data_IF_838606052304
#
_entry.id   IF_838606052304
#
_cell.length_a   1.000
_cell.length_b   1.000
_cell.length_c   1.000
_cell.angle_alpha   90.00
_cell.angle_beta   90.00
_cell.angle_gamma   90.00
#
_symmetry.space_group_name_H-M   'P 1'
#
loop_
_entity.id
_entity.type
_entity.pdbx_description
1 polymer ?
#
# COMPACT_ATOMS: atom_id res chain seq x y z
N UNK A 1 8.33 -1.21 12.83
CA UNK A 1 9.39 -1.93 12.51
C UNK A 1 9.98 -1.83 11.45
N UNK A 2 11.34 -2.17 11.64
CA UNK A 2 12.53 -2.11 10.84
C UNK A 2 12.34 -3.21 9.64
N UNK A 3 12.25 -2.49 8.68
CA UNK A 3 12.03 -3.48 7.29
C UNK A 3 12.96 -4.41 6.90
N UNK A 4 12.89 -5.72 6.96
CA UNK A 4 14.01 -6.75 7.39
C UNK A 4 14.30 -6.99 5.79
N UNK A 5 14.74 -5.92 4.53
CA UNK A 5 14.47 -6.17 3.20
C UNK A 5 14.94 -8.05 2.78
N UNK A 6 15.77 -8.15 3.22
CA UNK A 6 16.47 -9.59 2.66
C UNK A 6 15.73 -10.79 3.03
N UNK A 7 14.90 -10.69 4.18
CA UNK A 7 13.94 -11.66 4.68
C UNK A 7 12.58 -11.34 3.76
N UNK A 8 12.12 -10.01 3.45
CA UNK A 8 10.85 -9.72 2.68
C UNK A 8 11.00 -10.25 1.48
N UNK A 9 12.07 -10.25 0.96
CA UNK A 9 13.00 -9.89 -0.42
C UNK A 9 12.46 -11.71 -1.03
N UNK A 10 12.59 -12.14 -0.01
CA UNK A 10 13.24 -14.10 0.13
C UNK A 10 11.76 -14.47 0.43
N UNK A 11 11.03 -14.11 0.83
CA UNK A 11 9.80 -14.46 1.04
C UNK A 11 8.65 -14.11 -0.16
N UNK A 12 8.87 -12.79 -0.30
CA UNK A 12 7.92 -12.47 -1.98
C UNK A 12 8.77 -13.37 -2.99
N UNK A 13 9.76 -13.34 -3.14
CA UNK A 13 10.12 -14.44 -4.28
C UNK A 13 10.00 -15.76 -3.99
N UNK A 14 10.01 -16.07 -3.01
CA UNK A 14 9.20 -17.82 -2.91
C UNK A 14 8.03 -17.89 -3.16
N UNK A 15 7.40 -16.86 -2.95
CA UNK A 15 5.51 -16.78 -2.94
C UNK A 15 5.82 -16.36 -4.88
N UNK A 16 6.54 -15.83 -5.49
CA UNK A 16 6.64 -15.53 -7.00
C UNK A 16 6.99 -17.08 -7.66
N UNK A 17 7.72 -17.90 -6.79
CA UNK A 17 8.35 -19.02 -7.51
C UNK A 17 7.24 -20.07 -7.37
N UNK A 18 6.69 -20.33 -6.10
CA UNK A 18 6.06 -20.95 -5.80
C UNK A 18 4.67 -20.82 -6.89
N UNK A 19 3.83 -19.81 -7.15
CA UNK A 19 2.55 -19.06 -7.64
C UNK A 19 2.88 -19.24 -9.12
N UNK A 20 4.13 -18.81 -9.59
CA UNK A 20 4.28 -19.32 -10.98
C UNK A 20 4.61 -20.40 -11.83
N UNK A 21 4.80 -21.72 -10.71
CA UNK A 21 5.54 -23.40 -10.94
C UNK A 21 5.05 -24.18 -10.83
N UNK A 22 3.65 -24.59 -9.27
CA UNK A 22 2.88 -25.36 -9.02
C UNK A 22 1.80 -25.81 -9.65
N UNK A 23 1.80 -25.55 -10.53
CA UNK A 23 0.79 -26.31 -11.70
C UNK A 23 1.45 -26.42 -12.88
N UNK A 24 2.67 -26.31 -13.50
CA UNK A 24 3.19 -26.92 -14.48
C UNK A 24 3.70 -28.26 -14.05
N UNK A 25 3.19 -28.87 -15.97
CA UNK A 25 4.31 -30.29 -15.86
C UNK A 25 5.47 -30.54 -15.38
N UNK A 26 6.12 -29.44 -15.89
CA UNK A 26 7.94 -29.53 -15.00
C UNK A 26 8.22 -28.16 -14.59
N UNK A 27 7.36 -28.47 -13.04
CA UNK A 27 8.00 -27.30 -12.20
C UNK A 27 9.52 -26.81 -12.10
N UNK A 28 10.38 -27.44 -12.52
CA UNK A 28 11.61 -27.46 -12.20
C UNK A 28 12.68 -26.27 -12.96
N UNK A 29 11.80 -26.45 -14.59
CA UNK A 29 12.52 -25.96 -15.75
C UNK A 29 11.45 -24.70 -15.59
N UNK A 30 10.28 -24.40 -14.87
CA UNK A 30 9.80 -23.25 -14.64
C UNK A 30 10.31 -21.94 -13.89
N UNK A 31 10.76 -22.99 -12.63
CA UNK A 31 11.67 -22.27 -11.67
C UNK A 31 12.95 -21.40 -12.23
N UNK A 32 13.49 -21.72 -12.79
CA UNK A 32 15.17 -21.82 -13.43
C UNK A 32 14.37 -20.45 -14.60
N UNK A 33 13.33 -20.25 -14.50
CA UNK A 33 12.71 -19.04 -15.15
C UNK A 33 12.53 -17.87 -14.70
N UNK A 34 11.93 -18.44 -13.73
CA UNK A 34 11.53 -17.69 -12.91
C UNK A 34 12.57 -16.87 -11.90
N UNK A 35 13.74 -17.62 -11.47
CA UNK A 35 15.29 -16.90 -11.17
C UNK A 35 15.82 -16.36 -12.03
N UNK A 36 15.82 -16.63 -13.33
CA UNK A 36 16.22 -15.58 -14.06
C UNK A 36 15.65 -14.06 -14.11
N UNK A 37 14.25 -14.53 -14.47
CA UNK A 37 13.21 -13.16 -14.53
C UNK A 37 13.92 -12.38 -12.89
N UNK A 38 13.65 -12.58 -11.70
CA UNK A 38 14.46 -12.11 -10.25
C UNK A 38 15.75 -11.38 -10.47
N UNK A 39 16.35 -12.21 -11.17
CA UNK A 39 17.64 -11.79 -11.50
C UNK A 39 17.54 -10.49 -12.15
N UNK A 40 16.78 -10.73 -13.79
CA UNK A 40 16.76 -9.19 -14.42
C UNK A 40 15.72 -8.23 -14.09
N UNK A 41 14.47 -8.55 -13.12
CA UNK A 41 13.51 -7.46 -12.57
C UNK A 41 13.68 -7.29 -11.52
N UNK A 42 14.67 -7.94 -10.49
CA UNK A 42 14.54 -7.97 -9.06
C UNK A 42 13.81 -8.45 -8.52
N UNK A 43 13.41 -7.95 -7.13
CA UNK A 43 12.67 -9.17 -6.25
C UNK A 43 11.32 -8.82 -6.49
N UNK A 44 10.47 -9.82 -6.51
CA UNK A 44 8.84 -9.63 -6.32
C UNK A 44 8.49 -8.89 -5.46
N UNK A 45 7.16 -8.14 -5.68
CA UNK A 45 6.67 -7.26 -5.16
C UNK A 45 5.01 -7.18 -4.96
N UNK A 46 4.49 -6.50 -3.96
CA UNK A 46 3.02 -6.62 -4.21
C UNK A 46 2.17 -5.73 -4.87
N UNK A 47 2.95 -4.13 -4.61
CA UNK A 47 2.37 -3.37 -5.49
C UNK A 47 3.23 -2.19 -6.05
N UNK A 48 3.33 -1.66 -6.93
CA UNK A 48 4.12 -0.35 -7.23
C UNK A 48 4.02 0.69 -6.81
N UNK A 49 4.84 1.65 -6.14
CA UNK A 49 4.77 3.22 -5.95
C UNK A 49 4.32 4.02 -7.06
N UNK A 50 3.21 4.96 -6.78
CA UNK A 50 2.51 5.56 -7.52
C UNK A 50 3.78 6.57 -8.61
N UNK A 51 4.69 6.72 -8.23
CA UNK A 51 5.90 7.33 -8.96
C UNK A 51 6.36 6.21 -10.18
N UNK A 52 6.37 5.47 -9.83
CA UNK A 52 6.80 3.95 -10.91
C UNK A 52 6.60 3.88 -12.01
N UNK A 53 7.89 4.24 -12.94
CA UNK A 53 7.63 4.23 -14.41
C UNK A 53 6.66 3.18 -15.15
N UNK A 54 6.00 1.80 -14.63
CA UNK A 54 4.74 1.17 -14.71
C UNK A 54 4.34 1.58 -15.13
N UNK A 55 3.48 2.26 -13.73
CA UNK A 55 2.39 3.08 -13.67
C UNK A 55 2.25 4.87 -14.13
N UNK A 56 3.90 5.43 -14.50
CA UNK A 56 3.52 6.77 -15.18
C UNK A 56 4.00 6.34 -16.84
N UNK A 57 4.61 5.69 -16.99
CA UNK A 57 4.85 6.10 -18.29
C UNK A 57 3.77 5.49 -19.68
N UNK A 58 2.88 4.82 -19.34
CA UNK A 58 1.47 5.00 -19.92
C UNK A 58 0.40 6.00 -19.82
N UNK A 59 -0.09 6.01 -21.25
CA UNK A 59 -0.66 7.58 -21.40
C UNK A 59 -2.20 7.35 -20.61
N UNK A 60 -1.97 8.87 -19.41
CA UNK A 60 -3.34 8.97 -18.28
C UNK A 60 -3.43 10.25 -18.37
N UNK A 61 -4.99 9.99 -18.00
CA UNK A 61 -6.46 11.39 -18.29
C UNK A 61 -6.20 11.91 -16.51
N UNK A 62 -5.29 11.13 -15.75
CA UNK A 62 -5.89 11.59 -14.80
C UNK A 62 -4.31 10.85 -13.80
N UNK A 63 -3.77 11.76 -12.79
CA UNK A 63 -3.23 11.68 -12.13
C UNK A 63 -3.57 10.44 -10.44
N UNK A 64 -4.41 10.15 -10.77
CA UNK A 64 -4.99 9.68 -9.52
C UNK A 64 -4.54 8.09 -9.49
N UNK A 65 -4.76 7.50 -8.29
CA UNK A 65 -4.07 6.53 -7.72
C UNK A 65 -4.08 5.56 -8.78
N UNK A 66 -3.43 4.44 -8.87
CA UNK A 66 -3.83 3.27 -9.90
C UNK A 66 -4.26 1.95 -8.37
N UNK A 67 -5.13 1.47 -8.39
CA UNK A 67 -4.80 0.07 -7.50
C UNK A 67 -4.52 -0.68 -8.02
N UNK A 68 -4.79 -1.03 -9.31
CA UNK A 68 -4.27 -2.28 -10.16
C UNK A 68 -3.64 -2.23 -10.90
N UNK A 69 -2.79 -2.86 -11.50
CA UNK A 69 -2.10 -2.91 -13.18
C UNK A 69 -3.55 -3.10 -13.89
N UNK A 70 -4.57 -3.95 -13.87
CA UNK A 70 -5.75 -3.64 -14.64
C UNK A 70 -6.09 -2.63 -14.64
N UNK A 71 -5.87 -1.33 -13.97
CA UNK A 71 -6.68 0.35 -13.91
C UNK A 71 -6.10 0.65 -15.46
N UNK A 72 -5.10 -0.04 -15.58
CA UNK A 72 -4.08 0.85 -16.72
C UNK A 72 -4.35 0.17 -18.06
N UNK A 73 -5.01 0.76 -19.06
CA UNK A 73 -5.62 0.89 -20.50
C UNK A 73 -4.40 0.05 -21.27
N UNK A 74 -3.43 0.25 -21.16
CA UNK A 74 -2.16 -0.46 -21.82
C UNK A 74 -2.01 -1.33 -21.81
N UNK A 75 -2.26 -2.14 -20.34
CA UNK A 75 -1.98 -3.46 -19.72
C UNK A 75 -3.61 -4.11 -19.67
N UNK A 76 -4.65 -3.69 -21.10
CA UNK A 76 -5.63 -5.13 -20.92
C UNK A 76 -4.79 -6.23 -21.41
N UNK A 77 -6.36 -7.12 -20.42
CA UNK A 77 -5.23 -8.43 -20.59
C UNK A 77 -4.54 -9.40 -19.86
N UNK A 78 -4.76 -8.68 -18.44
CA UNK A 78 -3.83 -9.48 -17.54
C UNK A 78 -4.31 -10.32 -16.94
N UNK A 79 -3.37 -11.64 -16.89
CA UNK A 79 -4.03 -12.62 -16.02
C UNK A 79 -2.72 -13.20 -15.12
N UNK A 80 -2.98 -14.20 -14.15
CA UNK A 80 -2.04 -14.65 -13.27
C UNK A 80 -0.56 -13.69 -13.30
N UNK A 81 -0.84 -12.32 -12.75
CA UNK A 81 0.49 -11.54 -12.76
C UNK A 81 0.87 -11.41 -11.53
N UNK A 82 2.48 -11.09 -11.79
CA UNK A 82 3.51 -11.25 -10.16
C UNK A 82 4.34 -10.03 -10.88
N UNK A 83 4.33 -8.87 -10.10
CA UNK A 83 5.11 -7.58 -10.01
C UNK A 83 6.51 -7.96 -9.81
N UNK A 84 7.23 -7.24 -9.69
CA UNK A 84 8.85 -7.10 -9.58
C UNK A 84 9.40 -5.96 -9.84
N UNK A 85 10.07 -5.37 -9.04
CA UNK A 85 10.87 -3.94 -8.88
C UNK A 85 10.97 -3.28 -10.48
N UNK A 86 11.67 -4.24 -11.25
CA UNK A 86 11.81 -3.04 -12.54
C UNK A 86 10.27 -3.54 -13.70
N UNK A 87 9.56 -4.18 -12.76
CA UNK A 87 8.65 -4.93 -14.50
C UNK A 87 7.74 -5.61 -14.17
N UNK A 88 6.58 -6.27 -14.87
CA UNK A 88 6.16 -7.67 -14.23
C UNK A 88 5.98 -9.13 -15.21
N UNK A 89 5.26 -10.09 -14.90
CA UNK A 89 5.22 -11.15 -15.47
C UNK A 89 3.97 -11.31 -15.55
N UNK A 90 2.93 -11.55 -16.64
CA UNK A 90 1.71 -12.06 -16.61
C UNK A 90 1.36 -13.18 -17.61
N UNK A 91 0.73 -13.62 -17.51
CA UNK A 91 0.51 -15.54 -17.98
C UNK A 91 -1.17 -15.58 -18.75
N UNK A 92 -1.42 -14.71 -19.37
CA UNK A 92 -2.64 -14.75 -20.51
C UNK A 92 -2.94 -16.17 -21.25
N UNK A 93 -4.14 -16.52 -21.40
CA UNK A 93 -4.21 -18.10 -21.91
C UNK A 93 -4.56 -18.33 -23.70
N UNK A 94 -4.18 -16.87 -24.24
CA UNK A 94 -4.06 -16.73 -25.89
C UNK A 94 -2.73 -16.20 -26.01
N UNK A 95 -2.37 -16.84 -27.52
CA UNK A 95 -1.52 -15.94 -28.45
C UNK A 95 -1.41 -14.30 -28.67
N UNK A 96 -3.20 -14.55 -29.18
CA UNK A 96 -3.64 -12.86 -29.46
C UNK A 96 -3.77 -11.83 -28.59
N UNK A 97 -3.47 -12.47 -27.28
CA UNK A 97 -3.81 -11.65 -26.04
C UNK A 97 -2.47 -11.15 -25.43
N UNK A 98 -1.23 -12.29 -25.93
CA UNK A 98 -0.12 -12.04 -25.68
C UNK A 98 0.78 -11.19 -26.37
N UNK A 99 0.45 -11.41 -27.84
CA UNK A 99 0.89 -10.20 -28.69
C UNK A 99 0.27 -8.80 -28.61
N UNK A 100 -0.91 -8.79 -28.63
CA UNK A 100 -1.27 -7.54 -28.55
C UNK A 100 -1.32 -6.68 -27.16
N UNK A 101 -0.81 -7.62 -26.23
CA UNK A 101 -0.07 -6.57 -24.76
C UNK A 101 1.47 -6.58 -25.03
N UNK A 102 2.33 -7.13 -25.90
CA UNK A 102 3.39 -7.20 -26.38
C UNK A 102 3.33 -5.63 -27.19
N UNK A 103 2.71 -5.30 -28.36
CA UNK A 103 2.44 -4.66 -29.46
C UNK A 103 2.15 -3.11 -28.56
N UNK A 104 1.64 -3.09 -27.58
CA UNK A 104 0.36 -2.10 -26.67
C UNK A 104 1.81 -1.27 -25.87
N UNK A 105 2.52 -2.28 -25.54
CA UNK A 105 3.61 -1.97 -24.17
C UNK A 105 5.06 -1.39 -24.96
N UNK A 106 5.11 -2.29 -25.96
CA UNK A 106 6.16 -1.46 -27.27
C UNK A 106 6.23 -0.39 -27.59
N UNK A 107 4.71 0.15 -27.56
CA UNK A 107 4.74 1.99 -27.98
C UNK A 107 4.77 2.45 -27.33
N UNK A 108 5.40 2.00 -25.66
CA UNK A 108 5.38 3.16 -24.69
C UNK A 108 6.64 3.40 -24.32
N UNK A 109 6.96 5.10 -24.09
CA UNK A 109 8.21 5.03 -24.20
C UNK A 109 8.58 4.35 -22.71
N UNK A 110 9.66 4.19 -22.55
CA UNK A 110 10.59 3.27 -21.46
C UNK A 110 10.12 2.22 -20.55
N UNK A 111 9.11 1.54 -21.59
CA UNK A 111 8.96 0.74 -21.18
C UNK A 111 9.24 -0.52 -22.57
N UNK A 112 9.26 -1.95 -22.10
CA UNK A 112 9.16 -3.20 -23.32
C UNK A 112 8.38 -4.22 -22.86
N UNK A 113 7.68 -4.82 -24.01
CA UNK A 113 7.22 -6.37 -23.31
C UNK A 113 7.80 -7.52 -24.43
N UNK A 114 7.79 -8.74 -23.69
CA UNK A 114 8.66 -9.94 -24.64
C UNK A 114 7.94 -11.29 -23.97
N UNK A 115 7.72 -11.52 -25.20
CA UNK A 115 7.05 -13.17 -24.72
C UNK A 115 8.27 -13.89 -24.37
N UNK A 116 7.96 -15.16 -23.44
CA UNK A 116 8.94 -16.30 -22.97
C UNK A 116 8.56 -16.91 -23.70
N UNK A 117 9.40 -17.77 -24.58
CA UNK A 117 9.42 -19.18 -24.53
C UNK A 117 9.20 -20.32 -23.69
N UNK A 118 8.39 -20.33 -22.44
CA UNK A 118 8.56 -21.03 -21.58
C UNK A 118 7.40 -20.75 -20.79
N UNK A 119 6.47 -21.76 -20.62
CA UNK A 119 5.14 -21.48 -19.80
C UNK A 119 5.93 -21.08 -18.75
N UNK A 120 4.73 -20.62 -17.72
CA UNK A 120 4.55 -19.78 -16.82
C UNK A 120 3.11 -20.10 -15.71
N UNK A 121 3.00 -20.21 -14.65
CA UNK A 121 1.62 -20.72 -14.13
C UNK A 121 1.08 -21.67 -14.30
N UNK A 122 0.72 -22.21 -16.23
CA UNK A 122 0.29 -23.26 -16.19
C UNK A 122 0.82 -23.71 -17.84
N UNK A 123 0.95 -24.48 -18.44
CA UNK A 123 1.65 -24.88 -19.67
C UNK A 123 0.52 -24.55 -21.05
N UNK A 124 -0.59 -23.82 -20.45
CA UNK A 124 -1.15 -23.63 -21.32
C UNK A 124 -0.96 -21.72 -21.78
N UNK A 125 -0.21 -21.09 -20.94
CA UNK A 125 -0.26 -20.03 -20.46
C UNK A 125 0.82 -19.12 -21.77
N UNK A 126 0.50 -18.32 -21.76
CA UNK A 126 1.33 -17.17 -22.89
C UNK A 126 1.82 -16.45 -22.03
N UNK A 127 3.38 -16.60 -21.60
CA UNK A 127 3.49 -15.26 -20.31
C UNK A 127 4.64 -14.23 -21.36
N UNK A 128 4.22 -13.21 -20.87
CA UNK A 128 4.45 -11.75 -21.37
C UNK A 128 5.26 -11.30 -20.48
N UNK A 129 6.67 -10.75 -20.34
CA UNK A 129 7.48 -9.94 -19.28
C UNK A 129 7.23 -8.51 -19.89
N UNK A 130 6.71 -7.31 -19.17
CA UNK A 130 6.83 -6.12 -19.05
C UNK A 130 8.05 -5.34 -18.29
N UNK A 131 8.59 -4.73 -19.06
CA UNK A 131 10.22 -3.79 -17.84
C UNK A 131 10.08 -2.25 -18.11
N UNK A 132 10.30 -2.03 -17.10
CA UNK A 132 10.86 -0.69 -17.53
C UNK A 132 12.60 -0.54 -17.62
N UNK A 133 12.93 -0.20 -18.68
CA UNK A 133 14.02 0.18 -19.26
C UNK A 133 15.06 1.21 -17.97
N UNK A 134 14.47 2.14 -18.43
CA UNK A 134 14.75 3.36 -17.13
C UNK A 134 15.06 3.24 -16.18
N UNK A 135 14.97 1.69 -15.61
CA UNK A 135 15.00 1.71 -14.07
C UNK A 135 16.44 0.64 -13.72
N UNK A 136 17.66 1.01 -13.14
CA UNK A 136 18.05 1.16 -12.81
C UNK A 136 18.77 0.59 -11.37
N UNK A 137 18.71 -0.31 -11.10
CA UNK A 137 18.71 -1.18 -9.54
C UNK A 137 20.54 -0.96 -8.97
N UNK A 138 20.37 -0.59 -7.73
CA UNK A 138 21.61 -0.62 -7.06
C UNK A 138 21.89 -2.13 -6.26
N UNK A 139 23.36 -2.02 -5.78
CA UNK A 139 23.63 -3.25 -5.28
C UNK A 139 22.87 -3.67 -3.75
N UNK A 140 21.91 -3.21 -4.07
CA UNK A 140 21.09 -3.81 -2.62
C UNK A 140 19.76 -3.53 -3.26
N UNK A 141 19.65 -3.89 -4.60
CA UNK A 141 18.20 -4.35 -5.78
C UNK A 141 17.23 -3.28 -5.22
N UNK A 142 17.52 -2.30 -4.79
CA UNK A 142 16.80 -1.29 -4.56
C UNK A 142 16.70 -0.02 -5.91
N UNK A 143 15.82 0.62 -6.46
CA UNK A 143 15.86 1.98 -7.35
C UNK A 143 16.76 2.30 -6.85
N UNK A 144 17.73 2.70 -8.14
CA UNK A 144 18.51 3.89 -7.61
C UNK A 144 18.53 5.15 -7.27
N UNK A 145 18.75 5.16 -6.45
CA UNK A 145 18.04 6.69 -5.74
C UNK A 145 18.07 8.05 -6.40
N UNK A 146 18.64 8.71 -7.22
CA UNK A 146 18.50 9.59 -8.40
C UNK A 146 17.31 9.42 -8.73
N UNK A 147 17.15 7.75 -9.70
CA UNK A 147 15.93 7.74 -10.36
C UNK A 147 14.96 8.41 -9.66
N UNK A 148 14.39 7.16 -8.44
CA UNK A 148 13.44 7.40 -7.94
C UNK A 148 12.87 8.41 -6.83
N UNK A 149 14.01 9.17 -6.86
CA UNK A 149 13.69 10.82 -6.26
C UNK A 149 13.72 11.67 -8.00
N UNK A 150 13.71 11.76 -8.85
CA UNK A 150 13.69 12.02 -10.33
C UNK A 150 11.91 11.65 -10.27
N UNK A 151 11.25 10.27 -10.10
CA UNK A 151 10.13 10.17 -10.61
C UNK A 151 8.99 10.73 -9.60
N UNK A 152 9.45 10.89 -8.66
CA UNK A 152 8.88 11.48 -7.27
C UNK A 152 8.42 12.72 -7.16
N UNK A 153 9.62 13.33 -7.45
CA UNK A 153 9.73 15.10 -7.41
C UNK A 153 8.21 15.53 -8.66
N UNK A 154 8.69 14.89 -10.23
CA UNK A 154 7.68 15.06 -10.97
C UNK A 154 6.00 14.34 -10.81
N UNK A 155 6.15 13.51 -9.81
CA UNK A 155 4.74 12.92 -9.76
C UNK A 155 4.18 13.97 -8.55
N UNK A 156 4.96 14.33 -7.64
CA UNK A 156 4.54 15.11 -6.71
C UNK A 156 4.04 16.59 -7.15
N UNK A 157 4.91 17.33 -8.32
CA UNK A 157 4.89 18.53 -8.82
C UNK A 157 3.42 18.53 -10.13
N UNK A 158 2.88 17.73 -10.55
CA UNK A 158 2.03 17.08 -11.01
C UNK A 158 0.65 17.16 -10.19
N UNK A 159 1.10 16.91 -9.26
CA UNK A 159 -0.54 16.75 -8.24
C UNK A 159 -0.86 17.76 -7.84
N UNK A 160 -0.01 18.76 -7.90
CA UNK A 160 0.57 20.13 -7.09
C UNK A 160 -1.25 21.04 -7.52
N UNK A 161 -1.04 20.90 -9.12
CA UNK A 161 -1.82 21.68 -9.65
C UNK A 161 -3.51 21.55 -9.42
N UNK A 162 -4.27 20.00 -8.75
CA UNK A 162 -5.67 19.78 -8.50
C UNK A 162 -5.35 19.33 -7.24
N UNK A 163 -4.43 19.75 -6.28
CA UNK A 163 -4.41 19.04 -4.92
C UNK A 163 -5.28 20.23 -3.99
N UNK A 164 -6.42 19.83 -3.39
CA UNK A 164 -7.14 20.68 -1.96
C UNK A 164 -6.56 20.23 -0.79
N UNK A 165 -5.72 19.23 -0.09
CA UNK A 165 -5.06 19.40 1.07
C UNK A 165 -3.60 18.84 0.55
N UNK A 166 -3.13 18.87 1.77
CA UNK A 166 -1.31 18.28 1.69
C UNK A 166 -1.78 17.20 3.04
N UNK A 167 -1.22 15.78 2.16
CA UNK A 167 -1.63 14.29 3.12
C UNK A 167 -0.03 14.62 3.56
N UNK A 168 -0.26 13.64 4.95
CA UNK A 168 1.05 13.87 5.52
C UNK A 168 1.40 12.20 4.52
N UNK A 169 3.21 11.84 5.40
CA UNK A 169 4.05 10.87 4.77
C UNK A 169 3.12 9.86 5.76
N UNK A 170 2.60 9.74 6.67
CA UNK A 170 2.16 8.88 7.16
C UNK A 170 0.46 8.21 6.84
N UNK A 171 -0.15 9.36 5.93
CA UNK A 171 -1.74 9.02 5.56
C UNK A 171 -1.07 8.21 3.45
N UNK A 172 0.00 8.77 3.28
CA UNK A 172 0.05 8.47 1.76
C UNK A 172 0.88 7.06 1.79
N UNK A 173 2.21 7.41 2.72
CA UNK A 173 3.57 6.39 2.61
C UNK A 173 3.36 5.36 1.51
N UNK A 174 2.23 4.40 1.69
CA UNK A 174 2.17 2.92 0.89
C UNK A 174 2.28 3.45 -0.62
N UNK A 175 2.21 4.73 -0.76
CA UNK A 175 1.82 4.86 -2.38
C UNK A 175 3.15 5.03 -2.73
N UNK A 176 3.67 6.00 -1.48
CA UNK A 176 5.22 6.59 -1.95
C UNK A 176 6.07 4.98 -1.95
N UNK A 177 6.28 4.54 -1.16
CA UNK A 177 7.04 3.15 -1.05
C UNK A 177 6.60 2.19 -2.03
N UNK A 178 5.35 1.81 -2.53
CA UNK A 178 5.10 0.82 -2.46
C UNK A 178 4.51 -0.07 -1.73
N UNK A 179 4.25 -1.63 -1.86
CA UNK A 179 4.44 -2.97 -0.94
C UNK A 179 5.23 -3.75 -1.68
N UNK A 180 5.61 -4.82 -0.30
CA UNK A 180 5.71 -4.63 0.70
C UNK A 180 7.14 -3.43 1.13
N UNK A 181 6.23 -2.38 2.31
CA UNK A 181 7.27 -1.28 2.90
C UNK A 181 7.24 -1.15 4.39
N UNK A 182 8.07 -0.87 4.87
CA UNK A 182 8.23 -0.19 6.27
C UNK A 182 8.21 1.10 5.87
N UNK A 183 8.62 1.55 7.46
CA UNK A 183 8.68 3.16 7.88
C UNK A 183 9.13 4.06 6.66
N UNK A 184 10.17 3.68 6.28
CA UNK A 184 10.93 4.85 5.26
C UNK A 184 11.63 4.14 4.29
N UNK A 185 11.14 2.92 3.94
CA UNK A 185 11.97 1.98 3.12
C UNK A 185 11.10 0.89 2.71
N UNK A 186 11.58 0.41 1.08
CA UNK A 186 10.68 -1.05 0.54
C UNK A 186 11.80 -1.48 -0.09
N UNK A 187 11.44 -2.59 -1.00
CA UNK A 187 12.13 -3.48 -1.79
C UNK A 187 12.38 -2.27 -3.00
N UNK A 188 11.89 -0.96 -3.67
CA UNK A 188 11.59 -0.04 -4.44
C UNK A 188 13.21 0.47 -3.92
N UNK A 189 12.95 1.33 -2.66
CA UNK A 189 13.83 2.36 -2.48
C UNK A 189 14.72 2.14 -1.05
N UNK A 190 15.74 2.32 -0.71
CA UNK A 190 16.29 1.45 0.87
C UNK A 190 16.35 3.01 1.63
N UNK A 191 16.39 2.84 2.72
CA UNK A 191 15.78 3.86 3.79
C UNK A 191 16.51 5.23 3.47
N UNK A 192 17.94 5.46 3.25
CA UNK A 192 18.66 6.32 2.51
C UNK A 192 17.28 7.41 1.59
N UNK A 193 17.17 6.41 0.48
CA UNK A 193 16.23 7.28 -0.50
C UNK A 193 14.15 7.84 0.42
N UNK A 194 14.20 6.85 0.50
CA UNK A 194 12.76 6.94 1.59
C UNK A 194 12.98 8.45 2.89
N UNK A 195 13.92 8.26 3.08
CA UNK A 195 13.99 9.50 3.94
C UNK A 195 14.11 11.06 3.25
N UNK A 196 14.69 10.82 2.16
CA UNK A 196 14.65 11.86 0.85
C UNK A 196 13.38 12.29 0.79
N UNK A 197 12.26 10.99 0.02
CA UNK A 197 11.81 11.56 -0.25
C UNK A 197 10.40 12.13 0.79
N UNK A 198 10.41 11.31 2.18
CA UNK A 198 9.44 12.26 3.34
C UNK A 198 10.14 13.45 2.87
N UNK A 199 11.24 13.80 3.38
CA UNK A 199 12.11 15.13 3.46
C UNK A 199 11.25 15.99 2.60
N UNK A 200 11.25 15.79 0.86
CA UNK A 200 10.65 16.51 0.12
C UNK A 200 9.36 16.86 -0.09
N UNK A 201 8.55 15.53 0.33
CA UNK A 201 7.36 16.09 0.87
C UNK A 201 6.43 16.78 1.57
N UNK A 202 7.71 16.81 3.02
CA UNK A 202 7.15 17.64 4.10
C UNK A 202 7.53 19.31 3.83
N UNK A 203 8.70 18.99 2.99
CA UNK A 203 8.58 20.83 2.65
C UNK A 203 8.00 21.20 1.28
N UNK A 204 7.12 20.21 0.88
CA UNK A 204 6.24 20.88 -0.40
C UNK A 204 5.09 21.29 0.34
N UNK A 205 4.83 20.11 1.52
CA UNK A 205 3.40 20.16 1.99
C UNK A 205 3.72 21.51 3.06
N UNK A 206 4.92 21.97 3.95
CA UNK A 206 4.75 23.34 4.51
C UNK A 206 4.73 24.71 3.32
N UNK A 207 5.12 24.16 2.25
CA UNK A 207 5.20 25.40 1.55
C UNK A 207 3.63 25.93 0.88
N UNK A 208 2.55 25.42 1.75
CA UNK A 208 1.00 25.41 1.29
C UNK A 208 1.02 24.82 0.01
N UNK A 209 1.55 24.63 -1.22
CA UNK A 209 1.39 24.11 -2.17
C UNK A 209 -0.09 23.22 -2.63
N UNK A 210 -0.23 22.22 -1.57
CA UNK A 210 -1.10 21.40 -2.13
C UNK A 210 -2.14 21.81 -1.20
N UNK A 211 -2.38 22.72 -0.42
CA UNK A 211 -3.13 23.89 0.46
C UNK A 211 -3.35 23.24 1.99
N UNK A 212 -4.50 23.33 2.68
CA UNK A 212 -4.11 23.08 4.57
C UNK A 212 -3.48 21.46 4.43
N UNK A 213 -2.97 21.03 5.59
CA UNK A 213 -2.40 19.58 6.04
C UNK A 213 -3.72 18.97 6.66
N UNK A 214 -3.70 17.56 5.98
CA UNK A 214 -5.01 16.79 6.26
C UNK A 214 -3.61 15.58 7.13
N UNK A 215 -4.73 15.74 8.67
CA UNK A 215 -3.99 13.95 9.17
C UNK A 215 -4.99 13.33 9.59
N UNK A 216 -5.04 12.04 8.84
CA UNK A 216 -6.12 10.70 9.30
C UNK A 216 -5.06 9.80 9.65
N UNK A 217 -3.60 9.50 9.75
CA UNK A 217 -3.06 8.44 9.97
C UNK A 217 -2.50 8.71 11.63
N UNK A 218 -2.25 7.56 12.58
CA UNK A 218 -1.36 7.45 13.48
C UNK A 218 -0.18 6.61 13.64
N UNK A 219 0.44 6.20 12.36
CA UNK A 219 0.91 5.12 12.21
C UNK A 219 2.22 5.41 12.57
N UNK A 220 2.66 7.32 13.01
CA UNK A 220 3.89 7.26 13.86
C UNK A 220 4.04 7.13 15.37
N UNK A 221 2.63 6.94 15.93
CA UNK A 221 2.64 6.39 17.11
C UNK A 221 3.13 5.12 17.40
N UNK A 222 4.08 4.30 18.21
CA UNK A 222 4.12 2.82 18.20
C UNK A 222 2.61 2.03 17.97
N UNK A 223 2.18 0.99 17.81
CA UNK A 223 1.16 0.08 18.13
C UNK A 223 0.57 -0.23 19.35
N UNK A 224 1.69 -0.26 20.52
CA UNK A 224 1.70 -0.21 21.70
C UNK A 224 0.55 0.95 21.84
N UNK A 225 0.79 2.81 21.77
CA UNK A 225 0.23 3.90 21.87
C UNK A 225 -1.01 3.78 21.13
N UNK A 226 -0.83 3.47 20.01
CA UNK A 226 -2.30 3.36 19.36
C UNK A 226 -3.30 1.97 19.60
N UNK A 227 -3.23 1.20 20.52
CA UNK A 227 -3.57 -0.14 21.21
C UNK A 227 -4.25 1.08 22.30
N UNK A 228 -3.15 1.35 23.40
CA UNK A 228 -3.78 1.96 24.48
C UNK A 228 -4.74 3.17 24.19
N UNK A 229 -4.39 3.87 23.24
CA UNK A 229 -5.65 4.97 22.99
C UNK A 229 -7.09 4.30 22.75
N UNK A 230 -6.79 3.31 21.69
CA UNK A 230 -8.17 3.03 21.18
C UNK A 230 -8.98 1.95 22.15
N UNK A 231 -8.16 1.15 23.18
CA UNK A 231 -8.73 0.95 24.89
C UNK A 231 -9.29 1.80 25.68
N UNK A 232 -8.32 2.90 25.76
CA UNK A 232 -9.12 4.42 26.61
C UNK A 232 -10.26 4.45 26.00
N UNK A 233 -10.32 5.10 24.64
CA UNK A 233 -11.99 5.24 23.97
C UNK A 233 -13.16 3.98 24.64
N UNK A 234 -12.56 2.93 23.69
CA UNK A 234 -13.85 2.10 24.10
C UNK A 234 -14.04 1.79 25.03
N UNK A 235 -13.17 1.74 26.02
CA UNK A 235 -13.58 1.15 27.59
C UNK A 235 -14.26 2.16 28.37
N UNK A 236 -13.80 4.01 28.35
CA UNK A 236 -14.15 5.02 28.41
C UNK A 236 -16.07 4.89 27.93
N UNK A 237 -16.36 4.94 26.54
CA UNK A 237 -17.35 4.30 25.93
C UNK A 237 -18.53 4.02 26.40
N UNK A 238 -17.88 2.53 26.75
CA UNK A 238 -19.04 1.27 27.32
C UNK A 238 -19.22 1.95 28.84
N UNK A 239 -17.55 2.74 29.37
CA UNK A 239 -18.69 2.52 31.00
C UNK A 239 -19.35 3.47 31.12
N UNK A 240 -20.00 4.81 29.69
CA UNK A 240 -20.93 6.16 30.20
C UNK A 240 -21.94 5.40 29.25
N UNK A 241 -22.15 4.19 28.53
CA UNK A 241 -23.33 3.52 28.02
C UNK A 241 -24.26 3.41 29.24
N UNK A 242 -25.24 3.74 29.08
CA UNK A 242 -26.93 3.63 30.15
C UNK A 242 -27.93 2.36 29.52
N UNK A 243 -27.24 1.96 28.40
CA UNK A 243 -28.19 0.63 27.78
C UNK A 243 -29.63 1.86 27.05
N UNK A 244 -29.56 2.76 27.09
CA UNK A 244 -30.89 2.87 26.29
C UNK A 244 -31.07 3.69 24.96
N UNK A 245 -29.87 4.51 24.98
CA UNK A 245 -29.60 5.16 23.77
C UNK A 245 -28.43 4.15 22.94
N UNK A 246 -28.75 3.44 21.81
CA UNK A 246 -27.46 2.59 21.08
C UNK A 246 -26.47 4.32 20.38
N UNK A 247 -26.71 5.63 20.75
CA UNK A 247 -25.48 6.67 20.30
C UNK A 247 -25.58 7.56 21.44
N UNK A 248 -24.74 8.41 21.87
CA UNK A 248 -24.42 9.07 22.68
C UNK A 248 -23.47 9.76 22.72
N UNK A 249 -23.14 10.89 23.94
CA UNK A 249 -22.07 11.75 23.37
C UNK A 249 -21.46 11.83 25.30
N UNK A 250 -20.48 11.67 25.66
CA UNK A 250 -19.93 12.06 27.01
C UNK A 250 -18.02 12.80 26.65
N UNK A 251 -17.72 13.04 27.94
CA UNK A 251 -16.92 13.88 28.22
C UNK A 251 -15.60 13.27 28.57
N UNK A 252 -14.64 13.47 27.92
CA UNK A 252 -13.32 12.45 28.22
C UNK A 252 -11.89 13.59 28.02
N UNK A 253 -11.25 13.67 29.12
CA UNK A 253 -10.10 14.66 28.97
C UNK A 253 -9.94 16.30 28.06
N UNK A 254 -11.35 16.93 27.93
CA UNK A 254 -11.48 18.19 27.76
C UNK A 254 -12.34 17.95 26.10
N UNK A 255 -12.28 16.73 26.03
CA UNK A 255 -13.28 16.65 24.71
C UNK A 255 -14.43 16.28 24.54
N UNK A 256 -15.29 16.48 23.54
CA UNK A 256 -16.44 16.02 23.24
C UNK A 256 -16.35 14.70 22.78
N UNK A 257 -16.61 13.07 22.90
CA UNK A 257 -16.65 12.55 22.53
C UNK A 257 -18.55 12.13 21.74
N UNK A 258 -18.43 11.28 20.85
CA UNK A 258 -19.70 10.97 20.14
C UNK A 258 -19.42 9.60 19.94
N UNK A 259 -20.64 8.45 20.74
CA UNK A 259 -20.09 7.35 20.76
C UNK A 259 -21.68 6.56 20.28
N UNK A 260 -21.01 5.31 19.46
CA UNK A 260 -22.25 4.15 19.53
C UNK A 260 -21.64 2.94 19.84
N UNK A 261 -22.82 2.53 20.88
CA UNK A 261 -22.68 1.28 20.87
C UNK A 261 -23.62 0.26 20.44
N UNK A 262 -23.53 -0.65 20.40
CA UNK A 262 -25.10 -1.77 19.74
C UNK A 262 -24.26 -3.39 20.35
N UNK A 263 -25.13 -3.99 20.67
CA UNK A 263 -24.98 -5.20 21.31
C UNK A 263 -25.02 -6.58 19.78
N UNK A 264 -23.83 -6.61 19.21
CA UNK A 264 -24.24 -7.46 17.97
C UNK A 264 -25.17 -8.67 18.02
N UNK A 265 -25.09 -9.39 18.47
CA UNK A 265 -26.15 -10.63 18.92
C UNK A 265 -27.57 -10.13 19.96
N UNK A 266 -27.88 -9.15 20.74
CA UNK A 266 -28.50 -9.32 21.87
C UNK A 266 -28.48 -10.34 22.97
N UNK A 267 -27.15 -10.33 23.15
CA UNK A 267 -26.87 -11.95 24.45
C UNK A 267 -26.03 -11.21 25.24
N UNK A 268 -25.33 -9.62 24.89
CA UNK A 268 -24.64 -9.25 25.69
C UNK A 268 -23.13 -9.75 26.00
N UNK A 269 -22.53 -10.60 25.00
CA UNK A 269 -21.21 -11.32 24.64
C UNK A 269 -20.85 -10.61 23.72
N UNK A 270 -21.07 -9.79 22.88
CA UNK A 270 -20.18 -8.63 22.03
C UNK A 270 -21.07 -7.73 21.99
N UNK A 271 -20.05 -6.46 22.66
CA UNK A 271 -20.32 -5.31 21.82
C UNK A 271 -19.68 -4.38 21.06
N UNK A 272 -20.17 -4.09 19.53
CA UNK A 272 -19.74 -2.94 18.99
C UNK A 272 -19.66 -1.68 19.46
N UNK A 273 -18.79 -1.14 18.99
CA UNK A 273 -18.17 0.34 19.89
C UNK A 273 -17.51 0.99 19.02
N UNK A 274 -18.12 2.39 18.60
CA UNK A 274 -17.48 3.30 17.94
C UNK A 274 -17.56 4.39 18.43
N UNK A 275 -15.99 4.84 18.57
CA UNK A 275 -16.32 6.41 19.04
C UNK A 275 -15.61 7.33 18.05
N UNK A 276 -15.98 8.80 18.17
CA UNK A 276 -15.53 9.71 17.23
C UNK A 276 -15.47 11.15 18.05
N UNK A 277 -14.50 11.81 17.66
CA UNK A 277 -14.25 13.06 17.97
C UNK A 277 -14.30 14.06 17.30
N UNK A 278 -14.61 15.32 16.57
CA UNK A 278 -14.92 15.85 15.82
C UNK A 278 -15.22 15.48 14.73
N UNK A 279 -15.18 16.27 13.36
CA UNK A 279 -15.53 15.60 12.24
C UNK A 279 -14.56 14.37 12.36
N UNK A 280 -14.68 13.51 12.67
CA UNK A 280 -13.48 12.03 12.29
C UNK A 280 -11.69 12.66 12.56
N UNK A 281 -11.61 13.90 13.73
CA UNK A 281 -10.59 14.01 14.18
C UNK A 281 -9.83 13.27 14.63
N UNK A 282 -10.62 12.38 15.74
CA UNK A 282 -9.89 11.11 15.89
C UNK A 282 -11.34 10.13 16.05
N UNK A 283 -10.95 9.09 15.57
CA UNK A 283 -11.97 8.05 15.33
C UNK A 283 -11.42 6.91 15.99
N UNK A 284 -12.25 5.76 16.28
CA UNK A 284 -11.73 4.34 16.67
C UNK A 284 -13.25 3.71 16.98
N UNK A 285 -13.00 2.35 16.53
CA UNK A 285 -13.75 1.20 16.23
C UNK A 285 -13.37 0.11 16.84
N UNK A 286 -14.27 -0.60 17.00
CA UNK A 286 -14.05 -2.39 17.90
C UNK A 286 -15.08 -2.92 18.20
N UNK A 287 -14.70 -4.31 19.07
CA UNK A 287 -15.38 -4.78 20.23
C UNK A 287 -14.89 -4.80 21.53
N UNK A 288 -15.89 -5.13 21.96
CA UNK A 288 -16.19 -5.41 23.87
C UNK A 288 -16.62 -6.11 24.15
N UNK A 289 -15.86 -7.33 24.70
CA UNK A 289 -16.01 -9.02 25.58
C UNK A 289 -16.48 -8.39 27.04
N UNK A 290 -17.62 -8.24 27.69
CA UNK A 290 -17.82 -7.91 28.82
C UNK A 290 -17.30 -9.04 29.87
N UNK A 291 -17.92 -10.69 29.10
CA UNK A 291 -17.16 -11.40 30.28
C UNK A 291 -15.87 -11.68 30.45
N UNK A 292 -15.03 -11.30 29.16
CA UNK A 292 -14.09 -11.48 29.19
C UNK A 292 -13.19 -10.17 30.06
N UNK A 293 -13.41 -8.86 29.80
CA UNK A 293 -12.99 -7.75 29.69
C UNK A 293 -11.96 -7.29 28.31
N UNK A 294 -12.10 -7.27 27.34
CA UNK A 294 -11.51 -7.87 26.05
C UNK A 294 -11.79 -6.70 25.26
N UNK A 295 -10.99 -5.88 24.57
CA UNK A 295 -11.34 -5.13 23.76
C UNK A 295 -10.37 -5.77 22.37
N UNK A 296 -11.15 -5.58 21.36
CA UNK A 296 -10.66 -5.98 19.95
C UNK A 296 -10.52 -4.68 18.85
N UNK A 297 -9.97 -3.66 18.68
CA UNK A 297 -9.95 -2.70 17.82
C UNK A 297 -9.30 -2.70 16.77
N UNK A 298 -9.66 -1.88 15.44
CA UNK A 298 -9.06 -1.04 14.60
C UNK A 298 -8.46 -0.38 14.77
N UNK A 299 -7.11 -0.05 14.43
CA UNK A 299 -6.14 0.86 14.54
C UNK A 299 -6.64 2.35 14.74
N UNK A 300 -7.04 3.24 15.70
CA UNK A 300 -7.24 4.34 15.79
C UNK A 300 -6.79 5.51 14.92
N UNK A 301 -7.38 6.19 13.90
CA UNK A 301 -7.33 7.41 12.71
C UNK A 301 -7.58 8.16 13.40
N UNK A 302 -6.81 9.57 12.47
CA UNK A 302 -7.17 10.89 13.20
C UNK A 302 -5.79 11.69 13.61
N UNK A 303 -6.12 12.68 13.82
CA UNK A 303 -4.76 13.78 14.12
C UNK A 303 -4.25 13.62 15.45
N UNK A 304 -2.55 13.44 15.58
CA UNK A 304 -1.47 13.12 16.43
C UNK A 304 -2.10 14.17 17.90
N UNK A 305 -1.77 15.08 17.77
CA UNK A 305 -2.01 16.34 18.83
C UNK A 305 -3.16 15.28 19.47
N UNK A 306 -4.43 15.24 19.14
CA UNK A 306 -5.61 14.87 19.38
C UNK A 306 -5.76 13.52 19.76
N UNK A 307 -5.08 12.92 19.57
CA UNK A 307 -5.06 11.13 19.82
C UNK A 307 -3.84 11.10 21.26
N UNK A 308 -3.39 11.94 21.23
CA UNK A 308 -1.73 11.70 22.11
C UNK A 308 -2.66 12.07 23.56
N UNK A 309 -3.92 13.18 23.47
CA UNK A 309 -4.70 12.98 25.03
C UNK A 309 -4.86 11.91 25.63
N UNK A 310 -4.91 11.01 24.95
CA UNK A 310 -5.89 9.57 25.34
C UNK A 310 -4.61 8.50 25.80
N UNK A 311 -3.39 8.79 25.72
CA UNK A 311 -2.54 7.86 26.27
C UNK A 311 -2.38 8.01 27.90
#
# INVERSE_FOLDING_TARGET
MEFRSPTVAAQQNAAAVTYLTKSLKDPAAGRAVVEQLIAELGNATDSYPDWHPILTSPPRDSSRHVASLQDVETYSGLDHTIEFVRGFVTCPYSDEAADQLVSAVSSVPNLSARRLSKPLYSDKACPVVVTAWGVELEADGTIRSRDALRCFVSLLASEAANAQVAETWWNIRSYILGRPHGSRSSLFVNQHTGAHMRKILDVMNDSGIFGPIKESSLDMLSPKKRKAIGETLIRTAVTNWDREAPSFTFELRGETCKASLHDTWEDNEELSVRVEIGKHDLYVSGFYYPAKDEITNVDPRGKRQLAEKFL
#
